data_IF_191391665972
#
_entry.id   IF_191391665972
#
_cell.length_a   1.000
_cell.length_b   1.000
_cell.length_c   1.000
_cell.angle_alpha   90.00
_cell.angle_beta   90.00
_cell.angle_gamma   90.00
#
_symmetry.space_group_name_H-M   'P 1'
#
loop_
_entity.id
_entity.type
_entity.pdbx_description
1 polymer ?
#
# COMPACT_ATOMS: atom_id res chain seq x y z
N UNK A 1 -32.43 62.18 31.88
CA UNK A 1 -32.33 60.61 32.69
C UNK A 1 -31.38 59.68 31.92
N UNK A 2 -30.49 59.08 32.62
CA UNK A 2 -29.72 58.17 32.80
C UNK A 2 -28.07 58.07 31.64
N UNK A 3 -26.85 58.36 32.78
CA UNK A 3 -25.67 57.67 33.16
C UNK A 3 -25.49 57.02 32.18
N UNK A 4 -24.03 57.40 31.85
CA UNK A 4 -22.97 56.56 31.27
C UNK A 4 -22.31 55.40 32.12
N UNK A 5 -21.42 54.65 31.45
CA UNK A 5 -20.25 53.67 31.68
C UNK A 5 -18.99 53.56 31.00
N UNK A 6 -18.05 54.13 31.51
CA UNK A 6 -16.49 53.86 30.95
C UNK A 6 -15.79 52.25 30.75
N UNK A 7 -15.08 52.36 30.07
CA UNK A 7 -13.30 51.22 29.71
C UNK A 7 -13.75 49.95 30.31
N UNK A 8 -12.69 49.06 30.02
CA UNK A 8 -11.70 48.99 30.15
C UNK A 8 -10.93 47.72 29.31
N UNK A 9 -9.50 48.42 29.06
CA UNK A 9 -8.44 48.05 28.13
C UNK A 9 -7.30 46.61 29.44
N UNK A 10 -7.56 45.52 29.00
CA UNK A 10 -6.66 44.77 29.18
C UNK A 10 -5.00 44.37 29.16
N UNK A 11 -4.13 45.21 29.34
CA UNK A 11 -3.02 44.46 28.88
C UNK A 11 -2.15 43.90 29.95
N UNK A 12 -1.90 42.68 29.52
CA UNK A 12 -0.96 41.85 30.81
C UNK A 12 -0.17 41.21 29.72
N UNK A 13 1.35 41.59 30.14
CA UNK A 13 2.54 41.52 29.77
C UNK A 13 3.49 40.78 30.66
N UNK A 14 4.43 40.07 30.58
CA UNK A 14 5.87 39.54 31.25
C UNK A 14 6.08 38.25 32.21
N UNK A 15 6.07 37.49 32.00
CA UNK A 15 6.73 35.92 32.52
C UNK A 15 7.43 35.22 31.58
N UNK A 16 8.83 35.60 31.58
CA UNK A 16 9.77 34.42 30.89
C UNK A 16 10.22 33.42 31.99
N UNK A 17 10.08 32.13 31.45
CA UNK A 17 10.76 31.19 32.44
C UNK A 17 11.64 30.22 31.30
N UNK A 18 13.04 30.71 31.47
CA UNK A 18 13.61 29.30 31.13
C UNK A 18 13.87 27.97 32.02
N UNK A 19 13.50 27.05 31.55
CA UNK A 19 13.23 25.46 31.63
C UNK A 19 13.92 24.61 30.65
N UNK A 20 15.56 24.64 30.57
CA UNK A 20 16.09 23.09 30.01
C UNK A 20 15.89 21.95 30.89
N UNK A 21 15.04 21.69 30.00
CA UNK A 21 15.42 20.28 30.84
C UNK A 21 16.25 19.37 29.66
N UNK A 22 17.28 19.08 30.38
CA UNK A 22 18.19 18.14 29.79
C UNK A 22 18.07 16.33 30.43
N UNK A 23 17.15 15.42 29.54
CA UNK A 23 17.29 14.51 30.09
C UNK A 23 18.52 13.81 29.69
N UNK A 24 19.05 13.03 30.34
CA UNK A 24 20.93 12.63 30.46
C UNK A 24 20.23 10.73 30.08
N UNK A 25 20.14 10.54 29.00
CA UNK A 25 19.98 8.78 29.10
C UNK A 25 21.54 8.20 29.18
N UNK A 26 21.62 7.12 29.64
CA UNK A 26 23.13 6.48 30.00
C UNK A 26 22.76 5.40 28.83
N UNK A 27 23.86 5.39 28.31
CA UNK A 27 24.15 4.61 27.23
C UNK A 27 24.84 3.27 28.33
N UNK A 28 24.19 1.89 28.10
CA UNK A 28 25.00 0.78 28.23
C UNK A 28 24.59 -0.17 27.38
N UNK A 29 26.44 -0.23 26.65
CA UNK A 29 26.78 -1.36 25.76
C UNK A 29 26.93 -1.95 26.54
N UNK A 30 25.92 -3.68 25.92
CA UNK A 30 26.56 -4.89 26.40
C UNK A 30 26.20 -5.27 25.08
N UNK A 31 27.68 -5.81 24.73
CA UNK A 31 28.19 -6.55 23.67
C UNK A 31 27.93 -8.30 24.12
N UNK A 32 27.28 -9.05 22.92
CA UNK A 32 26.84 -10.50 23.35
C UNK A 32 27.68 -10.27 22.20
N UNK A 33 28.79 -11.10 22.35
CA UNK A 33 29.87 -12.30 21.68
C UNK A 33 29.05 -13.77 21.58
N UNK A 34 28.21 -13.99 20.23
CA UNK A 34 28.25 -15.36 19.47
C UNK A 34 29.26 -15.79 18.96
N UNK A 35 29.85 -17.13 19.54
CA UNK A 35 30.74 -17.45 19.11
C UNK A 35 30.24 -18.76 17.50
N UNK A 36 30.91 -18.43 16.75
CA UNK A 36 30.99 -19.00 15.34
C UNK A 36 31.35 -20.42 15.84
N UNK A 37 30.34 -21.35 15.34
CA UNK A 37 30.18 -22.61 15.49
C UNK A 37 30.98 -23.26 13.79
N UNK A 38 32.01 -23.65 14.46
CA UNK A 38 33.15 -23.86 12.95
C UNK A 38 32.33 -26.18 12.74
N UNK A 39 32.37 -26.31 11.71
CA UNK A 39 31.82 -27.42 11.04
C UNK A 39 33.00 -27.40 10.07
N UNK A 40 33.90 -28.81 10.61
CA UNK A 40 35.13 -29.04 9.44
C UNK A 40 34.28 -30.44 8.33
N UNK A 41 34.65 -30.74 7.34
CA UNK A 41 34.06 -31.52 6.79
C UNK A 41 35.09 -32.96 7.12
N UNK A 42 34.82 -33.96 6.89
CA UNK A 42 35.51 -35.49 7.30
C UNK A 42 35.00 -36.58 6.17
N UNK A 43 36.56 -37.07 5.25
CA UNK A 43 36.73 -37.60 4.26
C UNK A 43 36.05 -39.06 4.14
N UNK A 44 35.35 -39.72 3.07
CA UNK A 44 36.44 -40.68 2.39
C UNK A 44 35.71 -42.25 2.70
N UNK A 45 35.43 -42.89 1.86
CA UNK A 45 35.59 -44.27 1.17
C UNK A 45 35.31 -44.90 0.15
N UNK A 46 35.87 -45.48 -0.87
CA UNK A 46 35.78 -45.80 -2.20
C UNK A 46 34.61 -46.77 -2.63
N UNK A 47 33.97 -47.12 -3.68
CA UNK A 47 34.41 -47.90 -4.63
C UNK A 47 33.43 -49.01 -4.88
N UNK A 48 33.08 -49.29 -5.52
CA UNK A 48 32.92 -50.53 -6.92
C UNK A 48 32.09 -50.36 -7.40
N UNK A 49 32.03 -50.60 -9.10
CA UNK A 49 31.38 -50.67 -10.11
C UNK A 49 31.51 -52.41 -10.99
N UNK A 50 30.40 -52.67 -11.00
CA UNK A 50 30.26 -53.76 -11.94
C UNK A 50 28.75 -53.88 -12.52
N UNK A 51 28.27 -53.18 -13.68
CA UNK A 51 28.53 -54.19 -15.14
C UNK A 51 27.24 -54.62 -15.23
N UNK A 52 26.50 -54.91 -15.97
CA UNK A 52 26.04 -55.86 -17.25
C UNK A 52 24.71 -56.89 -17.10
N UNK A 53 24.23 -56.96 -17.47
CA UNK A 53 23.40 -57.67 -19.04
C UNK A 53 21.81 -58.52 -18.33
N UNK A 54 20.25 -58.01 -18.91
CA UNK A 54 19.79 -58.66 -19.65
C UNK A 54 19.04 -60.29 -18.92
N UNK A 55 18.19 -60.13 -18.90
CA UNK A 55 17.24 -61.07 -19.42
C UNK A 55 15.59 -61.32 -19.36
N UNK A 56 14.69 -60.22 -19.98
CA UNK A 56 13.32 -60.93 -20.51
C UNK A 56 12.52 -61.57 -18.80
N UNK A 57 11.44 -61.21 -18.87
CA UNK A 57 10.40 -61.48 -19.76
C UNK A 57 8.33 -60.67 -19.42
N UNK A 58 8.01 -61.08 -19.86
CA UNK A 58 6.53 -60.48 -20.42
C UNK A 58 5.79 -60.36 -18.84
N UNK A 59 4.53 -59.85 -19.30
CA UNK A 59 3.29 -59.67 -18.57
C UNK A 59 2.84 -59.99 -17.06
N UNK A 60 2.26 -59.03 -16.32
CA UNK A 60 0.87 -58.61 -15.49
C UNK A 60 0.36 -57.37 -15.31
N UNK A 61 -0.93 -57.47 -16.10
CA UNK A 61 -2.15 -56.68 -15.93
C UNK A 61 -2.40 -56.22 -14.55
N UNK A 62 -2.36 -54.89 -13.83
CA UNK A 62 -2.89 -54.64 -12.59
C UNK A 62 -3.31 -53.16 -13.02
N UNK A 63 -4.57 -52.72 -13.50
CA UNK A 63 -5.53 -51.55 -12.77
C UNK A 63 -4.85 -50.64 -12.31
N UNK A 64 -4.84 -49.56 -13.06
CA UNK A 64 -4.81 -48.09 -13.06
C UNK A 64 -6.15 -47.19 -12.97
N UNK A 65 -6.98 -47.25 -12.59
CA UNK A 65 -8.13 -46.45 -12.52
C UNK A 65 -7.97 -44.86 -11.23
N UNK A 66 -8.24 -43.93 -11.73
CA UNK A 66 -8.04 -42.73 -10.75
C UNK A 66 -7.03 -42.50 -10.26
N UNK A 67 -6.22 -41.49 -10.57
CA UNK A 67 -5.88 -40.09 -9.88
C UNK A 67 -5.62 -39.51 -10.82
N UNK A 68 -6.24 -38.78 -11.68
CA UNK A 68 -5.84 -37.45 -12.29
C UNK A 68 -6.34 -36.56 -11.19
N UNK A 69 -5.52 -35.43 -11.16
CA UNK A 69 -5.65 -34.67 -9.79
C UNK A 69 -6.60 -34.01 -10.26
N UNK A 70 -7.93 -33.57 -9.06
CA UNK A 70 -8.87 -32.36 -7.80
C UNK A 70 -8.36 -31.10 -9.18
N UNK A 71 -8.24 -30.72 -10.67
CA UNK A 71 -8.54 -29.64 -11.20
C UNK A 71 -9.93 -29.24 -10.93
N UNK A 72 -10.53 -28.83 -9.52
CA UNK A 72 -11.99 -28.59 -9.52
C UNK A 72 -12.84 -27.76 -10.62
N UNK A 73 -13.79 -28.64 -11.38
CA UNK A 73 -14.63 -27.50 -11.92
C UNK A 73 -15.41 -26.42 -11.18
N UNK A 74 -14.95 -25.28 -11.07
CA UNK A 74 -15.27 -23.83 -10.57
C UNK A 74 -17.05 -24.13 -11.23
N UNK A 75 -17.88 -24.20 -10.26
CA UNK A 75 -19.26 -24.30 -10.83
C UNK A 75 -19.49 -23.18 -11.82
N UNK A 76 -19.72 -23.16 -13.22
CA UNK A 76 -20.21 -21.53 -13.55
C UNK A 76 -21.09 -20.50 -12.79
N UNK A 77 -21.66 -21.26 -12.27
CA UNK A 77 -22.55 -20.44 -11.32
C UNK A 77 -21.67 -19.50 -10.37
N UNK A 78 -20.59 -19.75 -9.82
CA UNK A 78 -19.94 -19.08 -8.75
C UNK A 78 -18.74 -18.55 -9.57
N UNK A 79 -18.69 -18.53 -10.95
CA UNK A 79 -18.21 -17.27 -11.28
C UNK A 79 -18.60 -16.47 -12.03
N UNK A 80 -19.96 -16.81 -12.54
CA UNK A 80 -21.11 -15.60 -13.11
C UNK A 80 -21.68 -15.14 -11.52
N UNK A 81 -21.65 -15.90 -10.18
CA UNK A 81 -21.92 -15.34 -9.38
C UNK A 81 -21.02 -13.53 -8.92
N UNK A 82 -19.85 -14.29 -8.68
CA UNK A 82 -18.49 -13.35 -8.40
C UNK A 82 -18.76 -12.30 -9.58
N UNK A 83 -18.79 -12.51 -10.74
CA UNK A 83 -18.85 -11.37 -11.91
C UNK A 83 -20.24 -10.38 -11.45
N UNK A 84 -21.17 -10.98 -11.26
CA UNK A 84 -22.61 -9.77 -10.38
C UNK A 84 -22.26 -9.34 -9.45
N UNK A 85 -21.58 -9.87 -8.59
CA UNK A 85 -21.44 -9.21 -7.07
C UNK A 85 -20.04 -7.90 -7.43
N UNK A 86 -19.15 -8.32 -7.91
CA UNK A 86 -18.04 -6.83 -8.94
C UNK A 86 -18.54 -6.14 -9.64
N UNK A 87 -19.87 -6.28 -10.56
CA UNK A 87 -20.45 -5.18 -10.64
C UNK A 87 -21.68 -4.78 -10.03
N UNK A 88 -22.25 -5.10 -9.18
CA UNK A 88 -22.92 -4.28 -8.20
C UNK A 88 -22.14 -3.37 -7.11
N UNK A 89 -20.65 -4.40 -6.85
CA UNK A 89 -19.70 -3.00 -5.83
C UNK A 89 -19.42 -1.84 -6.78
N UNK A 90 -19.19 -2.15 -8.17
CA UNK A 90 -18.29 -1.03 -9.38
C UNK A 90 -19.34 0.35 -9.28
N UNK A 91 -20.88 -0.25 -9.88
CA UNK A 91 -21.97 0.42 -9.78
C UNK A 91 -22.30 1.81 -8.13
N UNK A 92 -22.13 0.92 -7.22
CA UNK A 92 -22.72 1.90 -6.08
C UNK A 92 -21.46 2.63 -5.66
N UNK A 93 -20.27 1.84 -5.89
CA UNK A 93 -19.30 3.18 -5.97
C UNK A 93 -18.68 4.14 -6.81
N UNK A 94 -19.41 3.62 -7.76
CA UNK A 94 -19.94 5.14 -8.95
C UNK A 94 -20.98 6.23 -9.04
N UNK A 95 -21.50 5.38 -7.41
CA UNK A 95 -22.81 6.62 -7.32
C UNK A 95 -21.97 7.53 -6.23
N UNK A 96 -21.33 7.23 -5.49
CA UNK A 96 -20.45 8.25 -4.69
C UNK A 96 -18.73 8.91 -5.28
N UNK A 97 -18.34 8.07 -5.69
CA UNK A 97 -17.02 8.78 -6.63
C UNK A 97 -17.11 9.48 -7.42
N UNK A 98 -16.64 10.70 -7.41
CA UNK A 98 -16.10 11.83 -8.29
C UNK A 98 -14.76 12.04 -8.79
N UNK A 99 -14.50 12.71 -9.67
CA UNK A 99 -12.80 12.72 -10.21
C UNK A 99 -12.18 13.34 -8.92
N UNK A 100 -13.13 14.15 -8.24
CA UNK A 100 -12.54 15.20 -6.67
C UNK A 100 -12.43 14.42 -6.13
N UNK A 101 -13.10 13.19 -5.69
CA UNK A 101 -12.64 12.38 -4.70
C UNK A 101 -11.49 10.99 -4.84
N UNK A 102 -11.51 10.80 -5.75
CA UNK A 102 -10.45 9.91 -6.18
C UNK A 102 -9.00 9.42 -6.08
N UNK A 103 -8.53 11.14 -6.17
CA UNK A 103 -7.46 10.98 -5.30
C UNK A 103 -7.35 10.50 -3.72
N UNK A 104 -8.32 10.54 -3.00
CA UNK A 104 -8.65 10.40 -1.48
C UNK A 104 -9.21 8.90 -1.69
N UNK A 105 -9.69 8.53 -2.35
CA UNK A 105 -10.15 6.91 -2.18
C UNK A 105 -8.86 6.04 -2.71
N UNK A 106 -7.82 6.37 -4.03
CA UNK A 106 -6.86 5.49 -4.14
C UNK A 106 -6.23 5.88 -2.92
N UNK A 107 -5.78 7.15 -2.27
CA UNK A 107 -4.83 7.00 -0.97
C UNK A 107 -5.41 6.19 0.03
N UNK A 108 -6.78 5.83 0.27
CA UNK A 108 -7.49 4.96 1.47
C UNK A 108 -6.88 3.57 1.04
N UNK A 109 -6.94 3.19 -0.79
CA UNK A 109 -6.57 1.63 -0.48
C UNK A 109 -5.33 1.49 -0.96
N UNK A 110 -4.34 2.79 -0.82
CA UNK A 110 -2.92 2.44 -0.78
C UNK A 110 -2.65 2.12 0.62
N UNK A 111 -3.16 2.98 1.76
CA UNK A 111 -3.30 3.09 3.34
C UNK A 111 -3.54 1.66 3.59
N UNK A 112 -4.69 1.11 3.17
CA UNK A 112 -4.77 -0.50 3.38
C UNK A 112 -4.06 -1.14 3.07
N UNK A 113 -3.82 -1.13 1.90
CA UNK A 113 -2.71 -2.44 1.21
C UNK A 113 -1.41 -2.15 1.61
N UNK A 114 -1.17 -1.30 2.33
CA UNK A 114 0.62 -0.42 2.29
C UNK A 114 0.65 -1.53 3.47
N UNK A 115 0.03 -1.86 4.80
CA UNK A 115 0.21 -2.45 5.56
C UNK A 115 0.91 -3.38 5.96
N UNK A 116 1.03 -3.93 4.49
CA UNK A 116 1.08 -6.12 3.70
C UNK A 116 2.82 -5.98 4.63
N UNK A 117 2.86 -6.77 5.21
CA UNK A 117 4.20 -6.91 5.42
C UNK A 117 4.63 -8.79 4.80
N UNK A 118 5.74 -8.90 4.42
CA UNK A 118 6.45 -10.59 3.49
C UNK A 118 7.14 -11.07 4.80
N UNK A 119 7.39 -10.94 5.80
CA UNK A 119 7.92 -11.52 6.77
C UNK A 119 7.14 -12.30 7.60
N UNK A 120 5.73 -11.68 8.45
CA UNK A 120 4.99 -12.16 9.03
C UNK A 120 3.62 -12.50 8.52
N UNK A 121 3.72 -12.46 7.02
CA UNK A 121 2.32 -12.37 5.90
C UNK A 121 1.42 -12.14 6.80
N UNK A 122 1.06 -10.60 7.07
CA UNK A 122 0.26 -9.76 8.32
C UNK A 122 0.12 -8.50 6.98
N UNK A 123 -1.05 -8.34 7.66
CA UNK A 123 -1.94 -6.64 6.97
C UNK A 123 -2.12 -7.05 5.78
N UNK A 124 -2.02 -5.67 5.14
CA UNK A 124 -2.81 -5.38 3.63
C UNK A 124 -4.06 -5.33 3.39
N UNK A 125 -4.46 -5.60 2.26
CA UNK A 125 -6.01 -4.95 1.60
C UNK A 125 -6.67 -6.18 2.14
N UNK A 126 -7.09 -5.66 3.34
CA UNK A 126 -8.08 -6.58 4.24
C UNK A 126 -9.29 -5.70 4.79
N UNK A 127 -9.24 -4.43 4.59
CA UNK A 127 -10.10 -3.27 5.46
C UNK A 127 -10.00 -2.72 6.78
N UNK A 128 -8.92 -2.99 7.27
CA UNK A 128 -8.22 -2.74 8.58
C UNK A 128 -8.18 -1.56 8.70
N UNK A 129 -8.20 -0.58 7.89
CA UNK A 129 -8.39 0.86 7.46
C UNK A 129 -9.41 1.35 8.40
N UNK A 130 -10.53 0.64 8.34
CA UNK A 130 -11.58 1.55 8.80
C UNK A 130 -11.53 1.65 10.12
N UNK A 131 -10.86 0.78 11.14
CA UNK A 131 -10.70 1.01 12.49
C UNK A 131 -8.99 1.80 12.81
N UNK A 132 -8.51 2.50 11.29
CA UNK A 132 -6.92 3.02 11.55
C UNK A 132 -7.30 5.05 11.57
N UNK A 133 -8.29 4.97 11.21
CA UNK A 133 -8.11 6.21 10.79
C UNK A 133 -8.06 7.45 11.93
N UNK A 134 -7.98 7.39 13.11
CA UNK A 134 -7.38 8.29 14.10
C UNK A 134 -6.26 8.20 14.02
N UNK A 135 -4.97 7.25 13.33
CA UNK A 135 -3.81 7.49 13.39
C UNK A 135 -2.91 8.84 12.19
N UNK A 136 -1.88 9.64 12.97
CA UNK A 136 -1.05 10.28 12.30
C UNK A 136 -0.89 10.03 10.40
N UNK A 137 -0.48 8.48 10.46
CA UNK A 137 -0.68 8.47 8.92
C UNK A 137 -1.55 8.53 8.15
N UNK A 138 -2.90 8.38 8.60
CA UNK A 138 -4.15 8.28 8.17
C UNK A 138 -4.81 9.71 7.67
N UNK A 139 -4.10 10.37 8.43
CA UNK A 139 -4.70 12.03 8.65
C UNK A 139 -5.55 12.51 7.68
N UNK A 140 -6.70 12.76 7.68
CA UNK A 140 -7.69 13.37 6.22
C UNK A 140 -8.02 12.34 5.82
N UNK A 141 -8.34 11.01 6.17
CA UNK A 141 -8.37 10.13 5.31
C UNK A 141 -10.29 9.76 6.52
N UNK A 142 -11.07 9.39 5.15
CA UNK A 142 -12.61 8.95 6.05
C UNK A 142 -13.13 7.80 4.74
N UNK A 143 -13.46 6.66 5.92
CA UNK A 143 -14.62 6.04 5.32
C UNK A 143 -15.82 6.41 5.21
N UNK A 144 -16.38 7.24 5.33
CA UNK A 144 -17.99 7.94 5.05
C UNK A 144 -17.76 8.23 3.68
N UNK A 145 -16.47 8.36 2.72
CA UNK A 145 -16.17 8.25 1.07
C UNK A 145 -17.24 7.35 0.66
N UNK A 146 -16.81 6.25 1.50
CA UNK A 146 -17.44 4.93 1.11
C UNK A 146 -18.88 4.23 1.38
N UNK A 147 -18.63 4.60 2.38
CA UNK A 147 -19.91 4.34 3.27
C UNK A 147 -21.73 4.88 2.77
N UNK A 148 -21.49 5.81 2.09
CA UNK A 148 -23.33 5.37 1.56
C UNK A 148 -23.42 4.24 0.48
N UNK A 149 -22.36 4.30 -0.09
CA UNK A 149 -22.35 2.82 -1.08
C UNK A 149 -22.19 1.90 -0.43
N UNK A 150 -21.47 1.70 0.76
CA UNK A 150 -21.21 -0.17 1.55
C UNK A 150 -22.74 -0.29 2.44
N UNK A 151 -23.27 0.66 2.99
CA UNK A 151 -24.77 0.59 3.47
C UNK A 151 -25.82 0.53 2.38
N UNK A 152 -25.95 0.98 1.07
CA UNK A 152 -26.91 0.31 -0.22
C UNK A 152 -26.51 -1.00 -0.46
N UNK A 153 -25.22 -1.42 -0.90
CA UNK A 153 -25.06 -2.78 -1.26
C UNK A 153 -25.46 -4.28 -0.34
N UNK A 154 -24.80 -3.56 1.39
CA UNK A 154 -25.35 -4.27 2.06
C UNK A 154 -26.60 -4.61 2.66
N UNK A 155 -27.39 -3.50 1.90
CA UNK A 155 -28.88 -3.92 2.23
C UNK A 155 -29.65 -5.09 1.06
N UNK A 156 -28.65 -5.35 -0.29
CA UNK A 156 -29.37 -6.25 -1.13
C UNK A 156 -28.29 -7.62 -0.66
N UNK A 157 -27.11 -7.19 -0.75
CA UNK A 157 -26.35 -8.57 -0.42
C UNK A 157 -24.70 -7.91 0.39
N UNK A 158 -24.69 -8.54 1.75
CA UNK A 158 -23.17 -8.32 2.32
C UNK A 158 -22.23 -8.20 1.68
N UNK A 159 -21.17 -7.13 1.71
CA UNK A 159 -19.97 -6.93 0.86
C UNK A 159 -18.79 -7.53 1.69
N UNK A 160 -17.26 -7.44 2.28
CA UNK A 160 -16.38 -6.78 2.59
C UNK A 160 -16.26 -5.38 2.62
N UNK A 161 -15.91 -4.55 3.23
CA UNK A 161 -14.84 -3.51 3.00
C UNK A 161 -13.85 -3.83 2.62
N UNK A 162 -13.01 -4.58 2.20
CA UNK A 162 -11.71 -5.25 2.11
C UNK A 162 -11.50 -5.11 0.20
N UNK A 163 -13.46 -5.61 -0.52
CA UNK A 163 -13.43 -6.14 -1.72
C UNK A 163 -13.95 -4.61 -2.30
N UNK A 164 -14.73 -3.79 -1.13
CA UNK A 164 -15.09 -2.49 -1.30
C UNK A 164 -14.08 -1.13 -1.61
N UNK A 165 -13.18 -1.32 -0.89
CA UNK A 165 -11.80 -0.72 -1.03
C UNK A 165 -11.33 -0.78 -2.23
N UNK A 166 -10.52 -2.15 -2.63
CA UNK A 166 -10.01 -2.62 -3.75
C UNK A 166 -11.10 -2.31 -5.08
N UNK A 167 -12.57 -2.37 -5.12
CA UNK A 167 -13.05 -2.21 -6.47
C UNK A 167 -12.96 -0.51 -6.69
N UNK A 168 -13.20 0.23 -5.19
CA UNK A 168 -12.73 1.39 -5.60
C UNK A 168 -11.76 2.23 -5.95
N UNK A 169 -10.58 1.33 -5.68
CA UNK A 169 -9.18 2.04 -6.26
C UNK A 169 -9.47 1.88 -7.37
N UNK A 170 -9.81 0.83 -7.99
CA UNK A 170 -9.50 0.15 -9.51
C UNK A 170 -10.41 1.29 -10.41
N UNK A 171 -12.07 1.98 -9.77
CA UNK A 171 -12.67 2.86 -10.14
C UNK A 171 -12.02 4.62 -9.65
N UNK A 172 -11.26 4.50 -8.94
CA UNK A 172 -10.71 5.96 -8.48
C UNK A 172 -9.92 6.11 -9.94
N UNK A 173 -8.62 4.83 -10.59
CA UNK A 173 -7.83 4.95 -11.64
C UNK A 173 -8.99 5.40 -12.87
N UNK A 174 -9.78 4.46 -12.84
CA UNK A 174 -10.76 4.21 -14.24
C UNK A 174 -11.62 6.58 -14.30
N UNK A 175 -12.13 6.49 -13.66
CA UNK A 175 -13.08 7.57 -13.59
C UNK A 175 -11.69 9.07 -14.03
N UNK A 176 -10.36 8.89 -13.43
CA UNK A 176 -9.76 9.82 -13.52
C UNK A 176 -9.12 9.80 -15.48
N UNK A 177 -9.50 8.70 -15.84
CA UNK A 177 -8.95 8.06 -17.49
C UNK A 177 -7.88 7.64 -17.17
N UNK A 178 -7.17 6.42 -16.25
CA UNK A 178 -6.50 5.59 -16.02
C UNK A 178 -7.07 4.24 -16.96
N UNK A 179 -6.31 3.24 -16.62
CA UNK A 179 -6.61 2.08 -17.61
C UNK A 179 -7.25 1.50 -16.38
N UNK A 180 -8.68 0.48 -17.02
CA UNK A 180 -9.16 -0.48 -16.18
C UNK A 180 -8.73 -1.25 -15.77
N UNK A 181 -9.17 -1.92 -14.31
CA UNK A 181 -8.15 -2.66 -13.29
C UNK A 181 -9.34 -3.43 -12.80
N UNK A 182 -8.80 -4.63 -13.05
CA UNK A 182 -9.94 -5.93 -12.70
C UNK A 182 -9.87 -6.31 -10.96
N UNK A 183 -10.32 -6.32 -10.54
CA UNK A 183 -10.19 -6.69 -9.27
C UNK A 183 -11.14 -7.87 -8.53
N UNK A 184 -9.99 -8.91 -8.59
CA UNK A 184 -10.69 -10.51 -8.25
C UNK A 184 -11.06 -9.98 -6.66
N UNK A 185 -12.42 -10.55 -6.38
CA UNK A 185 -13.04 -10.46 -5.36
C UNK A 185 -13.06 -11.37 -4.02
N UNK A 186 -13.23 -12.05 -3.04
CA UNK A 186 -13.24 -12.56 -2.06
C UNK A 186 -12.25 -12.50 -0.71
N UNK A 187 -11.88 -11.30 -0.72
CA UNK A 187 -11.79 -10.49 0.40
C UNK A 187 -12.10 -10.74 2.24
N UNK A 188 -11.31 -10.96 3.14
CA UNK A 188 -11.89 -11.39 4.31
C UNK A 188 -11.85 -9.80 5.05
N UNK A 189 -12.60 -9.19 5.55
CA UNK A 189 -12.92 -8.33 6.67
C UNK A 189 -11.95 -8.87 7.87
N UNK A 190 -10.72 -7.68 8.14
CA UNK A 190 -10.19 -7.89 9.27
C UNK A 190 -10.64 -7.45 10.14
N UNK A 191 -10.38 -7.84 11.44
CA UNK A 191 -11.55 -7.56 12.51
C UNK A 191 -10.86 -6.61 13.72
N UNK A 192 -9.41 -6.34 13.42
CA UNK A 192 -8.45 -5.46 14.66
C UNK A 192 -7.72 -4.62 13.38
N UNK A 193 -7.20 -3.49 13.60
CA UNK A 193 -6.55 -2.57 12.86
C UNK A 193 -5.33 -3.29 13.05
N UNK A 194 -4.70 -3.40 11.83
CA UNK A 194 -2.97 -3.92 10.88
C UNK A 194 -2.03 -2.63 12.02
N UNK A 195 -0.48 -3.07 12.27
CA UNK A 195 0.18 -3.00 12.99
C UNK A 195 0.44 -1.56 12.44
N UNK A 196 1.35 -0.82 13.57
CA UNK A 196 1.50 0.62 12.64
C UNK A 196 2.80 1.04 12.65
N UNK A 197 3.29 1.41 12.17
CA UNK A 197 4.80 2.07 11.41
C UNK A 197 4.94 1.47 9.87
N UNK A 198 4.20 0.96 9.14
CA UNK A 198 4.51 0.27 8.10
C UNK A 198 4.50 1.01 6.51
N UNK A 199 4.02 2.23 6.93
CA UNK A 199 3.77 3.12 5.57
C UNK A 199 4.85 3.74 5.69
N UNK A 200 5.22 4.18 4.24
CA UNK A 200 6.49 4.77 3.85
C UNK A 200 6.09 6.65 4.32
N UNK A 201 6.98 6.76 4.85
CA UNK A 201 6.72 8.58 5.51
C UNK A 201 7.32 9.23 4.32
N UNK A 202 6.86 10.18 4.04
CA UNK A 202 7.04 11.30 3.20
C UNK A 202 8.43 11.48 3.20
N UNK A 203 9.30 11.80 4.14
CA UNK A 203 10.54 12.20 4.16
C UNK A 203 11.60 11.15 4.23
N UNK A 204 11.32 9.95 3.72
CA UNK A 204 11.90 8.65 3.38
C UNK A 204 13.08 9.40 2.04
N UNK A 205 14.48 9.01 1.97
CA UNK A 205 15.25 9.06 1.48
C UNK A 205 14.86 7.63 0.17
N UNK A 206 15.33 7.73 -0.96
CA UNK A 206 15.19 6.46 -1.92
C UNK A 206 15.77 5.13 -1.48
N UNK A 207 16.87 4.78 -0.55
CA UNK A 207 16.89 3.65 0.22
C UNK A 207 16.21 3.23 1.04
N UNK A 208 15.24 4.21 1.88
CA UNK A 208 14.34 3.83 2.67
C UNK A 208 12.68 3.42 2.10
N UNK A 209 12.36 4.04 0.91
CA UNK A 209 11.75 3.91 0.07
C UNK A 209 11.41 2.60 -0.21
N UNK A 210 12.72 1.68 -1.05
CA UNK A 210 12.97 0.78 -1.24
C UNK A 210 13.09 -0.36 -0.50
N UNK A 211 13.31 -0.18 0.76
CA UNK A 211 13.75 -1.15 2.11
C UNK A 211 12.16 -1.23 2.54
N UNK A 212 11.42 -0.15 2.74
CA UNK A 212 9.63 -0.42 2.80
C UNK A 212 9.12 -0.89 1.83
N UNK A 213 9.07 -1.02 0.54
CA UNK A 213 8.98 -1.70 -0.58
C UNK A 213 8.88 -2.98 -0.47
N UNK A 214 10.44 -3.55 -0.40
CA UNK A 214 10.64 -4.55 -0.45
C UNK A 214 10.12 -5.34 0.39
N UNK A 215 9.90 -5.04 2.01
CA UNK A 215 9.19 -5.39 2.73
C UNK A 215 7.82 -6.13 2.36
N UNK A 216 7.55 -5.51 1.45
CA UNK A 216 6.06 -5.57 1.15
C UNK A 216 6.01 -6.68 -0.48
N UNK A 217 7.25 -7.12 -0.47
CA UNK A 217 7.05 -7.89 -1.66
C UNK A 217 7.48 -6.94 -2.94
N UNK A 218 7.80 -5.76 -3.06
CA UNK A 218 7.40 -5.33 -4.20
C UNK A 218 8.84 -4.97 -4.50
N UNK A 219 9.21 -4.94 -5.83
CA UNK A 219 10.50 -4.18 -6.20
C UNK A 219 10.51 -2.65 -6.74
N UNK A 220 12.00 -2.56 -7.00
CA UNK A 220 12.01 -1.39 -7.46
C UNK A 220 11.50 -0.68 -8.45
N UNK A 221 11.21 -1.28 -9.56
CA UNK A 221 10.53 -0.72 -10.27
C UNK A 221 9.09 -0.71 -10.20
N UNK A 222 8.42 -1.41 -9.17
CA UNK A 222 6.99 -1.47 -8.49
C UNK A 222 6.62 -0.30 -7.66
N UNK A 223 8.06 -0.18 -7.16
CA UNK A 223 7.98 1.52 -6.21
C UNK A 223 7.30 2.64 -7.53
N UNK A 224 8.08 2.56 -8.10
CA UNK A 224 8.02 3.77 -8.93
C UNK A 224 7.22 4.00 -9.80
N UNK A 225 6.56 2.60 -10.50
CA UNK A 225 5.42 2.32 -11.34
C UNK A 225 4.11 2.99 -9.99
N UNK A 226 4.11 2.75 -8.85
CA UNK A 226 3.49 2.96 -7.91
C UNK A 226 2.97 4.28 -7.23
N UNK A 227 4.14 4.99 -7.14
CA UNK A 227 4.64 6.64 -7.09
C UNK A 227 3.84 7.40 -7.64
N UNK A 228 3.57 6.56 -9.12
CA UNK A 228 2.93 7.62 -10.40
C UNK A 228 1.22 7.83 -9.93
N UNK A 229 0.73 7.15 -8.32
CA UNK A 229 -0.16 7.61 -8.25
C UNK A 229 -0.50 9.02 -8.01
N UNK A 230 0.48 9.71 -7.50
CA UNK A 230 0.28 10.98 -7.30
C UNK A 230 0.54 11.95 -8.42
N UNK A 231 0.14 11.54 -9.98
CA UNK A 231 0.02 12.21 -10.72
C UNK A 231 -1.78 12.98 -10.16
N UNK A 232 -2.68 11.94 -9.96
CA UNK A 232 -3.74 12.56 -9.59
C UNK A 232 -3.77 13.12 -7.64
N UNK A 233 -4.59 14.04 -7.50
CA UNK A 233 -5.04 15.12 -6.21
C UNK A 233 -3.50 16.08 -6.23
N UNK A 234 -3.40 16.54 -4.94
CA UNK A 234 -3.31 17.76 -4.60
C UNK A 234 -1.70 17.83 -4.20
N UNK A 235 -0.53 17.30 -5.06
CA UNK A 235 0.82 17.25 -4.94
C UNK A 235 1.44 18.27 -6.27
N UNK A 236 1.00 18.91 -7.08
CA UNK A 236 1.14 19.89 -7.69
C UNK A 236 1.62 18.95 -8.89
N UNK A 237 1.40 17.59 -9.19
CA UNK A 237 1.75 17.09 -10.53
C UNK A 237 0.40 17.17 -11.83
N UNK A 238 1.16 17.91 -12.86
CA UNK A 238 -0.53 17.92 -13.84
C UNK A 238 -1.56 18.50 -13.04
N UNK A 239 -3.14 18.16 -14.11
CA UNK A 239 -4.01 18.06 -13.22
C UNK A 239 -4.41 17.24 -12.44
N UNK A 240 -4.90 17.78 -11.40
CA UNK A 240 -5.52 17.20 -9.85
C UNK A 240 -6.58 15.41 -10.21
N UNK A 241 -7.38 15.67 -11.45
CA UNK A 241 -8.53 15.10 -11.75
C UNK A 241 -8.10 14.19 -12.88
N UNK A 242 -6.55 13.89 -13.35
CA UNK A 242 -6.16 13.21 -14.78
C UNK A 242 -5.73 12.37 -14.75
N UNK A 243 -5.22 10.91 -14.94
CA UNK A 243 -4.47 10.40 -14.52
C UNK A 243 -3.72 10.13 -15.74
N UNK A 244 -2.33 10.56 -15.52
CA UNK A 244 -1.43 10.72 -16.99
C UNK A 244 -0.06 10.71 -16.29
N UNK A 245 1.09 10.75 -17.47
CA UNK A 245 2.83 10.96 -17.12
C UNK A 245 2.64 12.32 -16.48
N UNK A 246 2.18 12.85 -16.35
CA UNK A 246 2.56 14.29 -15.45
C UNK A 246 3.17 14.53 -14.22
N UNK A 247 3.29 13.30 -13.69
CA UNK A 247 4.00 12.72 -12.69
C UNK A 247 5.56 13.15 -12.53
N UNK A 248 6.03 12.01 -13.91
CA UNK A 248 7.00 11.37 -14.05
C UNK A 248 7.51 13.23 -14.91
N UNK A 249 7.15 13.70 -15.92
CA UNK A 249 7.11 14.71 -16.83
C UNK A 249 7.37 15.69 -15.80
N UNK A 250 6.50 15.85 -14.85
CA UNK A 250 7.40 17.38 -13.91
C UNK A 250 8.23 16.95 -13.15
N UNK A 251 8.36 15.59 -12.52
CA UNK A 251 9.79 15.01 -11.66
C UNK A 251 10.75 15.33 -12.09
N UNK A 252 11.24 15.11 -13.53
CA UNK A 252 12.09 15.31 -14.19
C UNK A 252 12.79 16.90 -14.46
N UNK A 253 12.07 17.87 -14.65
CA UNK A 253 11.69 19.34 -14.85
C UNK A 253 12.04 19.78 -13.27
N UNK A 254 13.43 19.80 -13.04
CA UNK A 254 14.03 20.97 -12.28
C UNK A 254 14.00 22.51 -12.29
N UNK A 255 13.67 23.32 -11.60
CA UNK A 255 13.42 23.14 -9.98
C UNK A 255 11.76 22.98 -9.89
N UNK A 256 11.68 22.12 -8.78
CA UNK A 256 10.06 22.03 -8.65
C UNK A 256 9.25 23.07 -7.69
N UNK A 257 9.43 24.30 -8.60
CA UNK A 257 8.86 25.36 -7.57
C UNK A 257 7.17 25.45 -8.25
N UNK A 258 6.70 25.71 -7.42
CA UNK A 258 5.14 26.08 -8.23
C UNK A 258 5.15 28.08 -8.25
N UNK A 259 4.27 28.44 -9.39
CA UNK A 259 4.03 29.77 -9.84
C UNK A 259 3.20 30.29 -8.59
N UNK A 260 2.77 29.94 -7.37
CA UNK A 260 2.18 30.21 -5.80
C UNK A 260 2.86 30.28 -4.85
N UNK A 261 4.25 31.61 -4.80
CA UNK A 261 4.68 32.11 -3.71
C UNK A 261 5.03 30.93 -2.92
N UNK A 262 6.14 31.48 -1.81
CA UNK A 262 7.14 30.76 -1.40
C UNK A 262 7.37 29.18 -0.30
N UNK A 263 5.77 28.89 -0.71
CA UNK A 263 5.53 27.74 -0.01
C UNK A 263 4.96 26.64 -0.30
N UNK A 264 4.60 27.12 -1.82
CA UNK A 264 4.57 24.98 -2.30
C UNK A 264 5.28 25.00 -3.37
N UNK A 265 5.85 23.92 -2.70
CA UNK A 265 6.82 22.82 -3.35
C UNK A 265 6.15 22.01 -4.17
N UNK A 266 6.20 21.31 -5.44
CA UNK A 266 5.49 20.45 -5.79
C UNK A 266 6.17 19.01 -5.62
N UNK A 267 5.57 17.91 -5.36
CA UNK A 267 5.68 16.89 -4.45
C UNK A 267 6.17 17.00 -3.18
N UNK A 268 6.68 15.85 -2.76
CA UNK A 268 7.30 15.36 -1.32
C UNK A 268 8.85 14.98 -1.52
N UNK A 269 8.89 15.14 -0.88
CA UNK A 269 10.50 14.97 -0.66
C UNK A 269 11.06 13.47 -1.08
N UNK A 270 10.06 12.41 -0.62
CA UNK A 270 10.41 11.14 -1.16
C UNK A 270 9.63 10.80 -2.86
N UNK A 271 9.42 12.36 -2.80
CA UNK A 271 9.24 11.87 -4.51
C UNK A 271 10.30 12.37 -5.24
N UNK A 272 10.87 13.35 -5.27
CA UNK A 272 12.26 14.04 -5.74
C UNK A 272 13.36 12.83 -5.17
N UNK A 273 13.17 12.23 -4.09
CA UNK A 273 14.30 11.08 -3.54
C UNK A 273 14.43 10.00 -4.77
N UNK A 274 13.71 9.86 -5.57
CA UNK A 274 13.08 8.64 -6.56
C UNK A 274 13.93 9.03 -8.11
N UNK A 275 13.94 10.29 -8.05
CA UNK A 275 15.50 10.71 -9.40
C UNK A 275 16.79 11.21 -8.81
N UNK A 276 16.76 11.39 -7.48
CA UNK A 276 18.10 10.92 -7.25
C UNK A 276 18.72 9.83 -7.30
N UNK A 277 18.21 8.83 -7.42
CA UNK A 277 18.75 7.48 -7.67
C UNK A 277 18.76 7.25 -8.54
N UNK A 278 20.03 6.60 -9.35
CA UNK A 278 20.39 5.67 -10.32
C UNK A 278 19.26 4.54 -10.59
N UNK A 279 19.10 3.99 -9.73
CA UNK A 279 17.78 2.27 -9.66
C UNK A 279 16.70 2.89 -10.30
N UNK A 280 16.06 3.59 -9.39
CA UNK A 280 14.85 4.28 -9.59
C UNK A 280 14.24 5.10 -10.98
N UNK A 281 15.67 6.05 -11.40
CA UNK A 281 15.88 6.88 -12.59
C UNK A 281 15.39 5.69 -13.58
N UNK A 282 15.95 4.77 -13.61
CA UNK A 282 16.30 3.78 -15.00
C UNK A 282 14.72 2.94 -15.54
N UNK A 283 13.88 3.35 -13.69
CA UNK A 283 12.37 2.24 -14.58
C UNK A 283 11.23 3.85 -14.89
N UNK A 284 11.89 5.09 -14.93
CA UNK A 284 10.73 6.02 -14.66
C UNK A 284 10.24 5.79 -16.50
N UNK A 285 8.80 5.95 -16.14
CA UNK A 285 7.93 5.32 -17.49
C UNK A 285 7.94 6.61 -18.44
N UNK A 286 8.79 6.17 -19.76
CA UNK A 286 9.08 6.81 -20.99
C UNK A 286 7.60 7.51 -21.31
#
# INVERSE_FOLDING_TARGET
MRLGVSKHVVRCSIGTVSGESKTHFPAKSQRSSFSAVKFRPGDGSSDLAVSSSSRRELICIVTWPCLLPLIGCLPANALQAGAKEYLLIKEEVRKVLSKGKAAGVLRLVFHDAGTFDINDNSGGMNGSIVYELERPENAGLKKSVLQKAKTQIDAIQPVSWADMIAVAGAEAVEVCGGPPIQVSLGRLDALVPDPEGRLPEESLNASGLKKCFQSKGLSTQELVALSGAHTIGSKGFGSPNSFDNSYYKVLLEKPWTSSGGMSSMIGLPSDHALVEDDECLRFRIS
#
